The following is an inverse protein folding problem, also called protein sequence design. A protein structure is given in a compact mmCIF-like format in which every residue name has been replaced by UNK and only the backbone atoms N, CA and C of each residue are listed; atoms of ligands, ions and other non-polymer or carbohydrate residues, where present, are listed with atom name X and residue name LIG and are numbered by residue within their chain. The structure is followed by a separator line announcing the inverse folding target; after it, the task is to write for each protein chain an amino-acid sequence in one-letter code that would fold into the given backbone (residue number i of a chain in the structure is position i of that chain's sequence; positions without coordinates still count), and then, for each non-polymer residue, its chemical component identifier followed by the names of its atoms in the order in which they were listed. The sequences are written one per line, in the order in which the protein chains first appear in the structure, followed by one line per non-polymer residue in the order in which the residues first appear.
data_IF_369271420452
#
_entry.id   IF_369271420452
#
_cell.length_a   1.000
_cell.length_b   1.000
_cell.length_c   1.000
_cell.angle_alpha   90.00
_cell.angle_beta   90.00
_cell.angle_gamma   90.00
#
_symmetry.space_group_name_H-M   'P 1'
#
loop_
_entity.id
_entity.type
_entity.pdbx_description
1 polymer ?
#
# COMPACT_ATOMS: atom_id res chain seq x y z
N UNK A 1 -12.27 -4.68 -67.79
CA UNK A 1 -11.49 -3.52 -66.95
C UNK A 1 -11.29 -3.42 -65.88
N UNK A 2 -10.15 -4.23 -64.94
CA UNK A 2 -9.82 -4.90 -63.69
C UNK A 2 -9.04 -3.72 -63.06
N UNK A 3 -9.82 -2.97 -62.27
CA UNK A 3 -8.76 -1.87 -61.63
C UNK A 3 -7.86 -2.67 -61.00
N UNK A 4 -6.87 -2.09 -60.68
CA UNK A 4 -5.52 -2.04 -60.07
C UNK A 4 -5.47 -1.74 -58.95
N UNK A 5 -6.00 -2.63 -57.92
CA UNK A 5 -5.46 -1.91 -56.25
C UNK A 5 -4.25 -2.52 -55.70
N UNK A 6 -3.49 -1.22 -55.71
CA UNK A 6 -2.39 -1.03 -55.01
C UNK A 6 -2.08 -1.74 -53.88
N UNK A 7 -1.38 -2.60 -53.73
CA UNK A 7 -0.76 -3.35 -52.89
C UNK A 7 -0.75 -2.61 -51.47
N UNK A 8 -1.05 -2.68 -50.09
CA UNK A 8 -1.27 -1.88 -49.18
C UNK A 8 0.71 -1.62 -48.90
N UNK A 9 0.11 -0.25 -48.45
CA UNK A 9 1.85 0.22 -48.04
C UNK A 9 2.56 -1.05 -46.69
N UNK A 10 4.11 -1.40 -47.55
CA UNK A 10 5.02 -1.80 -46.63
C UNK A 10 4.75 -1.66 -45.01
N UNK A 11 4.17 -2.20 -44.19
CA UNK A 11 4.36 -1.73 -42.93
C UNK A 11 5.99 -2.45 -42.79
N UNK A 12 6.45 -1.69 -42.37
CA UNK A 12 7.64 -2.36 -42.13
C UNK A 12 7.79 -2.39 -40.56
N UNK A 13 6.82 -3.91 -40.28
CA UNK A 13 7.05 -4.57 -39.02
C UNK A 13 8.36 -4.21 -38.32
N UNK A 14 9.59 -4.06 -38.48
CA UNK A 14 10.94 -3.59 -38.68
C UNK A 14 11.58 -2.16 -37.92
N UNK A 15 9.89 -1.43 -37.80
CA UNK A 15 9.65 0.22 -36.96
C UNK A 15 9.55 -0.03 -35.69
N UNK A 16 8.79 -1.28 -35.39
CA UNK A 16 8.62 -1.38 -33.94
C UNK A 16 9.95 -1.76 -33.19
N UNK A 17 10.59 -0.61 -32.80
CA UNK A 17 11.53 -1.18 -31.60
C UNK A 17 11.05 -1.42 -30.30
N UNK A 18 10.35 -2.00 -30.41
CA UNK A 18 9.70 -2.84 -29.22
C UNK A 18 10.85 -2.14 -27.74
N UNK A 19 11.78 -1.62 -27.82
CA UNK A 19 12.87 -1.15 -26.56
C UNK A 19 12.85 0.58 -27.35
N UNK A 20 12.31 1.45 -27.31
CA UNK A 20 12.55 2.64 -27.58
C UNK A 20 13.46 2.99 -26.48
N UNK A 21 14.28 3.69 -26.01
CA UNK A 21 15.30 4.23 -25.17
C UNK A 21 14.11 5.12 -24.20
N UNK A 22 13.65 6.07 -24.72
CA UNK A 22 12.44 7.04 -24.62
C UNK A 22 10.67 5.87 -23.69
N UNK A 23 10.82 4.84 -24.04
CA UNK A 23 10.04 4.05 -23.30
C UNK A 23 10.16 3.60 -22.58
N UNK A 24 11.82 2.97 -22.45
CA UNK A 24 12.26 2.41 -21.09
C UNK A 24 12.53 3.52 -20.01
N UNK A 25 12.74 4.86 -20.10
CA UNK A 25 13.10 5.82 -19.41
C UNK A 25 11.42 6.20 -18.56
N UNK A 26 10.63 6.64 -19.31
CA UNK A 26 9.32 6.74 -18.88
C UNK A 26 9.01 5.44 -18.38
N UNK A 27 9.26 4.33 -18.08
CA UNK A 27 8.70 2.77 -17.52
C UNK A 27 9.64 3.00 -16.29
N UNK A 28 10.63 3.24 -16.22
CA UNK A 28 11.79 3.62 -14.55
C UNK A 28 11.02 5.28 -14.16
N UNK A 29 10.48 5.97 -14.59
CA UNK A 29 9.86 7.78 -14.05
C UNK A 29 8.46 6.78 -13.35
N UNK A 30 7.87 6.36 -14.20
CA UNK A 30 6.23 5.76 -13.63
C UNK A 30 6.69 4.92 -12.58
N UNK A 31 7.23 3.27 -13.02
CA UNK A 31 7.62 2.67 -11.93
C UNK A 31 8.34 3.49 -10.55
N UNK A 32 8.73 4.25 -10.44
CA UNK A 32 9.59 4.99 -8.95
C UNK A 32 7.90 5.55 -8.28
N UNK A 33 7.04 6.33 -9.30
CA UNK A 33 6.03 6.75 -8.46
C UNK A 33 5.02 5.98 -7.95
N UNK A 34 5.43 4.75 -9.10
CA UNK A 34 3.88 3.43 -8.91
C UNK A 34 4.92 2.43 -7.46
N UNK A 35 6.17 3.01 -7.11
CA UNK A 35 6.96 2.19 -6.14
C UNK A 35 6.44 2.89 -4.64
N UNK A 36 6.30 4.07 -4.77
CA UNK A 36 6.33 5.16 -4.04
C UNK A 36 4.48 4.70 -3.36
N UNK A 37 3.42 5.15 -4.47
CA UNK A 37 2.16 4.32 -4.15
C UNK A 37 2.66 3.06 -3.18
N UNK A 38 2.61 1.96 -3.69
CA UNK A 38 3.04 0.41 -3.27
C UNK A 38 3.66 0.93 -1.73
N UNK A 39 4.30 1.53 -1.45
CA UNK A 39 5.08 2.01 -0.05
C UNK A 39 4.09 2.94 0.96
N UNK A 40 3.43 3.85 0.23
CA UNK A 40 1.68 4.22 1.11
C UNK A 40 0.72 3.43 1.47
N UNK A 41 0.57 2.44 0.52
CA UNK A 41 -0.19 1.34 0.84
C UNK A 41 0.35 0.24 2.10
N UNK A 42 1.51 -0.69 1.96
CA UNK A 42 2.34 -1.24 2.96
C UNK A 42 2.92 -0.68 4.02
N UNK A 43 3.27 0.51 4.30
CA UNK A 43 4.03 1.02 5.10
C UNK A 43 3.26 0.79 6.79
N UNK A 44 1.87 0.90 6.72
CA UNK A 44 0.87 0.55 7.68
C UNK A 44 0.68 -0.43 7.94
N UNK A 45 0.43 -1.60 6.85
CA UNK A 45 0.68 -3.23 7.55
C UNK A 45 2.00 -3.32 7.51
N UNK A 46 3.13 -3.00 7.03
CA UNK A 46 4.50 -3.28 7.91
C UNK A 46 4.44 -2.88 9.40
N UNK A 47 3.68 -1.79 10.10
CA UNK A 47 3.90 -1.67 11.54
C UNK A 47 2.75 -2.94 12.01
N UNK A 48 1.57 -3.08 11.76
CA UNK A 48 0.54 -4.06 12.40
C UNK A 48 1.11 -5.57 12.13
N UNK A 49 1.60 -5.59 10.91
CA UNK A 49 1.94 -7.41 10.69
C UNK A 49 3.34 -7.49 10.99
N UNK A 50 4.40 -6.42 10.66
CA UNK A 50 6.01 -6.71 11.05
C UNK A 50 5.94 -6.33 12.48
N UNK A 51 5.39 -5.82 13.55
CA UNK A 51 5.94 -5.44 14.76
C UNK A 51 4.91 -5.68 16.00
N UNK A 52 3.95 -5.85 15.35
CA UNK A 52 2.76 -6.72 16.66
C UNK A 52 2.59 -8.07 16.32
N UNK A 53 2.73 -8.59 15.33
CA UNK A 53 2.45 -9.89 14.88
C UNK A 53 0.83 -10.24 14.72
N UNK A 54 0.04 -9.14 14.06
CA UNK A 54 -1.13 -9.02 13.64
C UNK A 54 -0.96 -9.32 11.93
N UNK A 55 -1.75 -9.98 11.86
CA UNK A 55 -1.90 -10.19 10.33
C UNK A 55 -3.57 -9.57 10.62
N UNK A 56 -3.29 -8.23 9.54
CA UNK A 56 -4.52 -7.55 9.79
C UNK A 56 -4.89 -7.27 7.81
N UNK A 57 -5.71 -8.48 7.32
CA UNK A 57 -6.26 -9.02 5.90
C UNK A 57 -7.46 -7.60 5.84
N UNK A 58 -7.77 -6.86 6.83
CA UNK A 58 -8.80 -5.54 6.42
C UNK A 58 -8.09 -4.34 6.37
N UNK A 59 -6.89 -4.28 6.15
CA UNK A 59 -5.84 -2.91 6.10
C UNK A 59 -6.24 -2.64 4.91
N UNK A 60 -6.27 -3.30 3.52
CA UNK A 60 -6.68 -2.59 2.18
C UNK A 60 -8.10 -2.43 2.06
N UNK A 61 -8.88 -3.12 3.05
CA UNK A 61 -10.37 -2.73 3.13
C UNK A 61 -10.43 -1.05 3.80
N UNK A 62 -9.81 -1.21 4.93
CA UNK A 62 -9.38 0.22 5.82
C UNK A 62 -9.03 1.34 4.35
N UNK A 63 -7.97 1.35 3.18
CA UNK A 63 -7.72 1.85 2.83
C UNK A 63 -8.69 2.28 1.77
N UNK A 64 -9.66 1.86 1.33
CA UNK A 64 -10.54 2.02 0.22
C UNK A 64 -11.99 2.48 1.11
N UNK A 65 -11.87 2.02 2.67
CA UNK A 65 -12.81 3.54 3.25
C UNK A 65 -12.13 4.74 3.49
N UNK A 66 -11.25 4.86 3.54
CA UNK A 66 -10.33 6.02 3.30
C UNK A 66 -10.75 6.90 2.08
N UNK A 67 -10.65 5.56 0.61
CA UNK A 67 -10.51 6.43 -0.65
C UNK A 67 -12.12 7.28 -0.72
N UNK A 68 -13.18 5.93 0.02
CA UNK A 68 -14.38 6.47 -0.39
C UNK A 68 -14.70 7.93 0.30
N UNK A 69 -14.41 8.22 1.88
CA UNK A 69 -14.61 9.14 2.47
C UNK A 69 -14.13 10.44 1.41
N UNK A 70 -12.58 10.08 1.25
CA UNK A 70 -12.47 11.20 -0.05
C UNK A 70 -13.34 11.87 -0.57
N UNK A 71 -13.55 10.64 -1.50
CA UNK A 71 -14.57 10.77 -2.53
C UNK A 71 -15.84 11.59 -2.38
N UNK A 72 -16.58 11.28 -0.88
CA UNK A 72 -17.30 11.87 -0.79
C UNK A 72 -17.52 13.49 -0.40
N UNK A 73 -16.73 13.74 0.35
CA UNK A 73 -15.83 14.93 0.52
C UNK A 73 -15.80 16.26 -0.52
N UNK A 74 -14.30 15.10 -1.35
CA UNK A 74 -14.70 15.91 -2.89
C UNK A 74 -15.67 16.04 -3.62
N UNK A 75 -16.46 15.40 -3.43
CA UNK A 75 -17.70 15.47 -4.46
C UNK A 75 -18.74 16.55 -3.86
N UNK A 76 -19.10 16.46 -2.54
CA UNK A 76 -20.32 17.28 -2.32
C UNK A 76 -19.26 18.71 -1.80
N UNK A 77 -17.97 18.88 -1.08
CA UNK A 77 -17.51 20.42 -1.18
C UNK A 77 -16.35 20.49 -1.73
N UNK A 78 -15.81 20.11 -2.74
CA UNK A 78 -14.75 20.33 -3.77
C UNK A 78 -13.42 20.24 -3.09
N UNK A 79 -13.27 19.62 -2.05
CA UNK A 79 -12.17 19.43 -0.65
C UNK A 79 -11.25 18.34 -1.63
N UNK A 80 -9.64 19.31 -1.39
CA UNK A 80 -8.28 18.58 -2.15
C UNK A 80 -8.53 16.86 -1.16
N UNK A 81 -9.00 16.48 -2.33
CA UNK A 81 -8.41 14.44 -1.75
C UNK A 81 -7.43 14.58 -0.70
N UNK A 82 -6.19 14.85 -0.70
CA UNK A 82 -4.88 14.76 0.30
C UNK A 82 -5.51 15.50 1.24
N UNK A 83 -5.95 16.60 1.62
CA UNK A 83 -6.07 17.49 2.65
C UNK A 83 -7.20 16.70 3.73
N UNK A 84 -8.29 15.79 2.81
CA UNK A 84 -8.86 15.12 3.53
C UNK A 84 -8.51 13.88 3.97
N UNK A 85 -7.47 12.66 3.52
CA UNK A 85 -6.64 12.07 3.94
C UNK A 85 -6.07 12.14 5.08
N UNK A 86 -5.44 13.23 5.14
CA UNK A 86 -4.89 14.12 6.45
C UNK A 86 -6.06 14.41 7.62
N UNK A 87 -6.69 14.80 7.06
CA UNK A 87 -7.90 15.34 8.26
C UNK A 87 -8.60 14.03 8.47
N UNK A 88 -8.86 13.24 7.89
CA UNK A 88 -9.30 11.86 8.67
C UNK A 88 -8.40 10.98 9.18
N UNK A 89 -7.37 11.13 9.20
CA UNK A 89 -6.43 10.44 9.93
C UNK A 89 -6.33 10.00 11.26
N UNK A 90 -6.62 11.31 11.64
CA UNK A 90 -7.19 10.92 13.44
C UNK A 90 -8.58 10.43 13.83
N UNK A 91 -9.18 10.36 13.03
CA UNK A 91 -10.10 9.25 12.49
C UNK A 91 -10.07 7.83 12.61
N UNK A 92 -9.44 7.93 11.99
CA UNK A 92 -8.55 6.34 11.88
C UNK A 92 -7.99 5.85 12.98
N UNK A 93 -6.98 7.03 13.33
CA UNK A 93 -6.23 6.45 14.52
C UNK A 93 -7.10 6.20 15.66
N UNK A 94 -8.23 6.48 16.07
CA UNK A 94 -9.15 6.48 17.19
C UNK A 94 -10.03 5.10 16.73
N UNK A 95 -10.10 4.87 15.59
CA UNK A 95 -10.92 3.41 14.40
C UNK A 95 -10.11 2.39 15.21
N UNK A 96 -8.99 2.78 14.91
CA UNK A 96 -7.89 1.70 15.60
C UNK A 96 -7.27 1.66 16.59
N UNK A 97 -7.50 2.00 17.32
CA UNK A 97 -7.46 2.20 18.99
C UNK A 97 -8.68 1.12 19.13
N UNK A 98 -9.72 1.71 19.04
CA UNK A 98 -11.34 0.61 19.38
C UNK A 98 -10.98 -0.52 18.58
N UNK A 99 -10.72 -1.00 17.38
CA UNK A 99 -10.61 -2.39 16.60
C UNK A 99 -9.46 -3.22 17.41
N UNK A 100 -8.47 -2.29 17.74
CA UNK A 100 -7.48 -2.72 18.50
C UNK A 100 -7.96 -3.15 19.74
N UNK A 101 -8.94 -2.58 20.82
CA UNK A 101 -8.73 -3.20 22.05
C UNK A 101 -10.15 -3.89 22.07
N UNK A 102 -11.05 -4.07 21.06
CA UNK A 102 -11.92 -5.50 20.74
C UNK A 102 -11.05 -6.41 20.11
N UNK A 103 -10.19 -6.51 19.54
CA UNK A 103 -8.86 -7.43 19.08
C UNK A 103 -8.46 -8.32 20.55
N UNK A 104 -8.19 -7.70 21.42
CA UNK A 104 -7.19 -7.17 22.51
C UNK A 104 -8.20 -8.39 23.95
N UNK A 105 -9.30 -7.90 24.21
CA UNK A 105 -9.77 -8.14 24.33
C UNK A 105 -10.82 -9.71 24.23
N UNK A 106 -10.87 -10.17 23.10
CA UNK A 106 -11.39 -11.16 23.02
C UNK A 106 -10.72 -12.27 22.15
N UNK A 107 -9.52 -11.93 21.83
CA UNK A 107 -8.60 -12.88 21.17
C UNK A 107 -7.31 -12.81 21.73
N UNK A 108 -6.53 -11.96 21.69
CA UNK A 108 -5.19 -11.68 22.80
C UNK A 108 -4.80 -12.06 24.01
N UNK A 109 -5.93 -11.93 25.09
CA UNK A 109 -5.64 -11.79 26.61
C UNK A 109 -6.02 -12.82 26.66
N UNK A 110 -6.48 -14.19 26.18
CA UNK A 110 -7.41 -15.20 25.80
C UNK A 110 -6.37 -16.25 25.61
N UNK A 111 -4.99 -15.89 25.18
CA UNK A 111 -3.89 -16.90 24.56
C UNK A 111 -5.30 -17.37 23.41
N UNK A 112 -5.69 -16.72 22.16
CA UNK A 112 -6.48 -17.27 21.32
C UNK A 112 -5.47 -17.19 20.32
N UNK A 113 -5.77 -18.73 19.64
CA UNK A 113 -4.50 -19.46 17.91
C UNK A 113 -4.39 -18.07 17.26
N UNK A 114 -3.56 -17.93 16.43
CA UNK A 114 -3.56 -16.61 15.58
C UNK A 114 -4.75 -16.96 14.26
N UNK A 115 -4.97 -18.00 14.19
CA UNK A 115 -6.42 -18.63 13.37
C UNK A 115 -7.53 -17.95 13.27
N UNK A 116 -7.99 -17.44 14.83
CA UNK A 116 -9.00 -16.80 15.25
C UNK A 116 -9.00 -15.17 15.09
N UNK A 117 -7.77 -14.90 14.79
CA UNK A 117 -7.25 -13.34 14.99
C UNK A 117 -7.77 -12.73 13.19
N UNK A 118 -6.83 -13.89 12.62
CA UNK A 118 -7.07 -14.09 11.29
C UNK A 118 -8.34 -13.64 10.40
N UNK A 119 -9.54 -14.94 11.19
CA UNK A 119 -10.89 -14.89 11.06
C UNK A 119 -11.45 -13.82 10.90
N UNK A 120 -11.52 -13.07 12.52
CA UNK A 120 -11.62 -11.76 12.91
C UNK A 120 -11.66 -10.27 11.67
N UNK A 121 -10.43 -10.79 11.58
CA UNK A 121 -10.20 -9.34 10.42
C UNK A 121 -10.54 -9.56 9.26
N UNK A 122 -10.68 -10.92 8.70
CA UNK A 122 -11.31 -11.28 7.33
C UNK A 122 -12.58 -10.99 7.47
N UNK A 123 -13.20 -11.25 8.33
CA UNK A 123 -14.76 -10.72 8.62
C UNK A 123 -15.04 -9.14 8.76
N UNK A 124 -14.16 -8.48 9.61
CA UNK A 124 -14.30 -6.79 9.36
C UNK A 124 -13.78 -6.47 7.98
N UNK A 125 -13.17 -6.92 6.94
CA UNK A 125 -12.93 -6.79 5.55
C UNK A 125 -13.92 -6.84 5.14
N UNK A 126 -14.97 -7.99 5.16
CA UNK A 126 -15.91 -7.94 4.47
C UNK A 126 -17.07 -7.18 4.98
N UNK A 127 -17.27 -6.63 6.69
CA UNK A 127 -18.14 -5.64 7.01
C UNK A 127 -17.72 -4.85 6.21
N UNK A 128 -16.43 -3.75 6.24
CA UNK A 128 -16.46 -2.67 5.47
C UNK A 128 -16.50 -2.93 4.33
N UNK A 129 -16.39 -3.72 3.13
CA UNK A 129 -16.84 -3.76 2.12
C UNK A 129 -18.16 -3.52 1.59
N UNK A 130 -19.17 -4.48 2.23
CA UNK A 130 -20.50 -4.89 2.18
C UNK A 130 -20.75 -3.21 2.74
N UNK A 131 -20.70 -2.65 3.60
CA UNK A 131 -20.75 -0.97 4.25
C UNK A 131 -20.98 -0.43 3.04
N UNK A 132 -19.97 -0.37 2.44
CA UNK A 132 -19.57 0.35 0.69
C UNK A 132 -20.40 0.00 -0.52
N UNK A 133 -20.66 -0.99 -0.39
CA UNK A 133 -21.57 -1.91 -1.62
C UNK A 133 -23.15 -0.92 -1.25
N UNK A 134 -23.43 -1.27 0.00
CA UNK A 134 -24.58 -0.52 0.51
C UNK A 134 -24.94 0.91 0.12
N UNK A 135 -24.21 1.40 0.27
CA UNK A 135 -23.64 2.81 0.30
C UNK A 135 -23.63 3.74 -1.11
N UNK A 136 -22.92 2.87 -1.84
CA UNK A 136 -22.25 3.41 -3.16
C UNK A 136 -22.72 2.50 -4.20
N UNK A 137 -22.97 1.43 -4.02
CA UNK A 137 -23.02 0.55 -5.37
C UNK A 137 -21.64 -0.32 -5.45
N UNK A 138 -21.78 -0.86 -6.70
CA UNK A 138 -20.61 -1.56 -7.31
C UNK A 138 -19.67 -0.60 -8.11
N UNK A 139 -20.37 0.69 -8.96
CA UNK A 139 -20.18 1.54 -9.88
C UNK A 139 -18.31 2.26 -9.26
N UNK A 140 -17.72 2.60 -10.27
CA UNK A 140 -16.37 2.98 -10.00
C UNK A 140 -16.55 4.97 -10.01
N UNK A 141 -15.76 4.87 -8.92
CA UNK A 141 -16.13 6.55 -8.24
C UNK A 141 -15.09 7.33 -8.89
N UNK A 142 -14.33 8.42 -8.64
CA UNK A 142 -13.88 8.95 -9.28
C UNK A 142 -13.26 10.69 -8.23
N UNK A 143 -12.44 10.83 -8.09
CA UNK A 143 -12.57 12.52 -7.71
C UNK A 143 -11.76 13.55 -8.75
N UNK A 144 -11.53 14.58 -8.09
CA UNK A 144 -11.72 16.06 -9.54
C UNK A 144 -10.45 16.81 -8.43
N UNK A 145 -9.31 16.85 -8.57
CA UNK A 145 -8.50 18.17 -8.75
C UNK A 145 -8.05 18.69 -9.44
N UNK A 146 -7.76 19.78 -9.89
CA UNK A 146 -7.30 20.84 -10.73
C UNK A 146 -5.74 20.04 -11.44
N UNK A 147 -5.17 19.59 -10.40
CA UNK A 147 -3.62 18.98 -10.77
C UNK A 147 -3.42 17.61 -11.29
N UNK A 148 -4.59 16.86 -11.26
CA UNK A 148 -4.77 15.21 -11.44
C UNK A 148 -4.26 15.08 -13.12
N UNK A 149 -4.78 15.70 -14.30
CA UNK A 149 -4.75 16.26 -15.54
C UNK A 149 -3.55 17.16 -15.94
N UNK A 150 -2.78 17.35 -14.94
CA UNK A 150 -1.32 18.09 -15.33
C UNK A 150 -0.33 17.09 -15.75
N UNK A 151 0.57 17.52 -16.84
CA UNK A 151 1.55 16.82 -17.52
C UNK A 151 2.85 17.75 -17.42
N UNK A 152 3.69 17.27 -17.08
CA UNK A 152 4.65 18.10 -17.24
C UNK A 152 5.83 17.20 -18.07
N UNK A 153 6.28 17.54 -19.43
CA UNK A 153 7.23 16.97 -20.15
C UNK A 153 8.33 17.28 -20.59
N UNK A 154 9.45 16.66 -20.05
CA UNK A 154 10.78 17.59 -19.80
C UNK A 154 11.96 16.71 -20.84
N UNK A 155 11.64 17.10 -22.52
CA UNK A 155 12.26 16.67 -23.22
C UNK A 155 11.62 15.46 -23.75
N UNK A 156 12.32 13.78 -23.34
CA UNK A 156 11.36 12.82 -23.73
C UNK A 156 10.78 12.25 -22.71
N UNK A 157 10.50 12.92 -21.08
CA UNK A 157 10.06 12.39 -19.83
C UNK A 157 8.69 12.70 -19.70
N UNK A 158 7.61 11.90 -19.45
CA UNK A 158 6.60 12.47 -19.14
C UNK A 158 6.39 12.43 -17.53
N UNK A 159 6.12 13.50 -17.08
CA UNK A 159 5.62 13.00 -15.40
C UNK A 159 4.23 13.65 -15.18
N UNK A 160 3.53 12.70 -15.21
CA UNK A 160 2.17 12.98 -15.31
C UNK A 160 1.89 13.43 -13.38
N UNK A 161 1.37 14.64 -13.38
CA UNK A 161 0.92 14.87 -11.73
C UNK A 161 0.30 13.81 -10.81
N UNK A 162 -0.57 13.27 -11.59
CA UNK A 162 -1.61 12.19 -10.87
C UNK A 162 -0.86 10.83 -10.49
N UNK A 163 0.77 10.60 -10.72
CA UNK A 163 1.41 9.89 -10.23
C UNK A 163 1.94 10.59 -9.02
N UNK A 164 2.77 11.56 -9.79
CA UNK A 164 4.18 12.76 -8.74
C UNK A 164 3.17 13.00 -7.48
N UNK A 165 2.50 13.34 -7.61
CA UNK A 165 1.53 14.03 -6.36
C UNK A 165 1.39 13.30 -5.20
N UNK A 166 0.88 12.02 -5.71
CA UNK A 166 0.70 10.63 -4.67
C UNK A 166 1.99 9.87 -4.04
N UNK A 167 3.38 9.91 -4.99
CA UNK A 167 4.48 10.17 -5.03
C UNK A 167 5.48 10.87 -3.96
N UNK A 168 4.93 11.84 -4.21
CA UNK A 168 5.94 12.83 -2.89
C UNK A 168 5.33 13.22 -1.77
N UNK A 169 3.64 12.49 -1.82
CA UNK A 169 2.91 12.86 -0.23
C UNK A 169 3.86 10.94 0.12
N UNK A 170 3.78 10.04 -0.53
CA UNK A 170 4.13 8.67 0.15
C UNK A 170 4.93 8.71 0.64
N UNK A 171 5.99 9.42 0.05
CA UNK A 171 7.62 9.15 0.49
C UNK A 171 7.62 10.15 1.56
N UNK A 172 7.15 11.31 1.67
CA UNK A 172 6.95 12.32 2.63
C UNK A 172 6.37 11.52 4.44
N UNK A 173 5.25 10.73 4.15
CA UNK A 173 4.71 9.98 4.93
C UNK A 173 5.62 8.58 5.43
N UNK A 174 6.18 7.93 4.64
CA UNK A 174 7.33 6.74 4.88
C UNK A 174 8.61 7.06 5.56
N UNK A 175 8.76 8.52 4.77
CA UNK A 175 9.98 8.97 5.92
C UNK A 175 9.66 9.60 7.24
N UNK A 176 8.26 10.05 7.41
CA UNK A 176 7.63 10.37 8.79
C UNK A 176 7.81 9.17 9.37
N UNK A 177 7.21 8.72 9.28
CA UNK A 177 7.27 6.87 10.31
C UNK A 177 8.19 6.32 10.44
N UNK A 178 9.31 6.91 9.36
CA UNK A 178 10.68 5.99 10.05
C UNK A 178 10.68 6.55 10.60
N UNK A 179 10.95 8.16 10.91
CA UNK A 179 11.62 9.05 12.13
C UNK A 179 11.13 8.92 12.97
N UNK A 180 9.82 9.08 13.16
CA UNK A 180 9.46 8.65 14.48
C UNK A 180 8.94 7.11 14.81
N UNK A 181 9.20 5.84 14.44
CA UNK A 181 10.39 4.95 15.08
C UNK A 181 10.97 4.86 15.26
N UNK A 182 11.80 5.58 14.72
CA UNK A 182 13.42 5.68 14.83
C UNK A 182 13.92 6.55 16.31
N UNK A 183 13.09 7.62 15.97
CA UNK A 183 13.13 8.93 17.22
C UNK A 183 12.83 8.99 18.04
N UNK A 184 11.09 8.98 17.79
CA UNK A 184 10.16 9.06 19.10
C UNK A 184 10.74 7.73 20.23
N UNK A 185 9.98 8.04 21.68
CA UNK A 185 10.12 6.91 22.39
C UNK A 185 8.78 5.83 22.39
N UNK A 186 7.71 6.53 21.51
CA UNK A 186 6.77 5.89 21.40
C UNK A 186 7.10 4.89 20.10
N UNK A 187 7.67 4.87 19.12
CA UNK A 187 8.52 4.51 17.91
C UNK A 187 9.52 3.60 18.59
N UNK A 188 10.46 3.60 19.21
CA UNK A 188 11.67 2.42 19.92
C UNK A 188 10.76 2.04 20.57
N UNK A 189 9.53 2.30 21.25
CA UNK A 189 8.62 1.39 22.31
C UNK A 189 8.08 0.49 21.53
N UNK A 190 7.15 0.71 20.39
CA UNK A 190 6.48 -0.42 19.29
C UNK A 190 7.75 -1.37 18.87
N UNK A 191 8.92 -0.98 18.56
CA UNK A 191 10.33 -1.91 18.31
C UNK A 191 10.41 -2.71 19.42
N UNK A 192 10.81 -2.29 20.51
CA UNK A 192 11.24 -3.26 21.81
C UNK A 192 9.99 -4.18 22.07
N UNK A 193 8.66 -3.70 22.31
CA UNK A 193 7.46 -4.84 21.95
C UNK A 193 7.71 -6.10 20.87
N UNK A 194 8.05 -5.37 19.92
CA UNK A 194 8.27 -6.74 19.07
C UNK A 194 9.42 -7.85 18.76
N UNK A 195 10.20 -7.59 20.25
CA UNK A 195 11.53 -8.35 20.39
C UNK A 195 10.93 -9.06 21.72
N UNK A 196 10.38 -8.32 22.91
CA UNK A 196 9.99 -8.85 24.31
C UNK A 196 9.07 -8.15 24.75
N UNK A 197 8.17 -8.57 24.69
CA UNK A 197 6.85 -7.83 25.65
C UNK A 197 7.06 -7.93 27.17
N UNK A 198 7.61 -9.31 27.58
CA UNK A 198 7.79 -8.90 28.83
C UNK A 198 8.89 -8.34 29.24
N UNK A 199 9.96 -8.14 28.76
CA UNK A 199 10.92 -7.03 29.33
C UNK A 199 10.54 -5.68 29.24
N UNK A 200 9.99 -5.41 28.49
CA UNK A 200 9.29 -3.96 28.61
C UNK A 200 7.98 -4.00 29.75
N UNK A 201 7.41 -4.82 30.03
CA UNK A 201 6.46 -5.01 31.30
C UNK A 201 7.52 -4.57 32.39
N UNK A 202 8.76 -5.73 32.54
CA UNK A 202 9.52 -5.05 33.72
C UNK A 202 9.74 -3.69 33.87
N UNK A 203 10.31 -3.24 32.62
CA UNK A 203 10.78 -1.99 32.73
C UNK A 203 9.14 -0.81 33.47
N UNK A 204 8.44 -1.22 33.73
CA UNK A 204 7.15 -0.53 33.68
C UNK A 204 6.03 -0.23 32.30
N UNK A 205 6.62 -0.26 31.53
CA UNK A 205 5.80 0.09 30.52
C UNK A 205 4.51 -0.95 29.57
N UNK A 206 3.49 -0.56 29.96
CA UNK A 206 2.29 -1.44 28.90
C UNK A 206 2.31 -2.02 27.88
N UNK A 207 2.93 -2.86 27.58
CA UNK A 207 2.70 -3.52 26.12
C UNK A 207 1.62 -3.20 25.06
N UNK A 208 0.33 -3.58 26.13
CA UNK A 208 -1.21 -3.63 25.35
C UNK A 208 -1.22 -2.06 24.89
N UNK A 209 -0.76 -1.17 25.57
CA UNK A 209 -1.25 0.12 25.38
C UNK A 209 -0.21 0.79 24.33
N UNK A 210 1.21 0.52 24.06
CA UNK A 210 2.05 0.29 22.56
C UNK A 210 1.88 -0.23 21.65
N UNK A 211 0.89 -1.00 21.76
CA UNK A 211 0.18 -2.40 20.41
C UNK A 211 -0.97 -1.61 19.89
N UNK A 212 -1.54 -0.94 20.87
CA UNK A 212 -3.00 -0.36 20.40
C UNK A 212 -2.92 1.09 19.64
N UNK A 213 -1.94 1.77 20.28
CA UNK A 213 -1.44 2.95 19.31
C UNK A 213 -0.26 2.46 18.12
N UNK A 214 -0.09 1.51 18.12
CA UNK A 214 0.93 1.08 17.06
C UNK A 214 -0.48 0.26 15.81
N UNK A 215 -1.23 0.08 16.52
CA UNK A 215 -2.28 -0.70 15.13
C UNK A 215 -2.87 0.95 15.10
N UNK A 216 -3.55 1.71 15.67
CA UNK A 216 -4.16 2.95 15.41
C UNK A 216 -3.37 3.47 14.61
N UNK A 217 -1.51 3.61 14.47
CA UNK A 217 -0.92 4.59 13.63
C UNK A 217 -0.60 4.26 12.34
N UNK A 218 -1.46 2.34 12.35
CA UNK A 218 -1.20 1.74 10.91
C UNK A 218 -2.83 2.30 10.34
N UNK A 219 -3.60 1.92 11.23
CA UNK A 219 -5.12 2.64 10.56
C UNK A 219 -5.27 4.22 9.70
N UNK A 220 -4.32 5.00 10.77
CA UNK A 220 -4.24 6.22 10.27
C UNK A 220 -3.62 6.71 8.82
N UNK A 221 -2.41 5.89 8.52
CA UNK A 221 -1.96 5.66 7.39
C UNK A 221 -2.81 5.71 6.28
N UNK A 222 -3.65 4.14 6.48
CA UNK A 222 -4.79 3.83 5.60
C UNK A 222 -5.86 5.00 5.26
N UNK A 223 -6.03 6.06 5.63
CA UNK A 223 -6.66 7.19 5.42
C UNK A 223 -5.73 8.30 4.08
N UNK A 224 -4.53 8.24 4.80
CA UNK A 224 -3.92 9.08 3.73
C UNK A 224 -3.52 8.23 2.24
N UNK A 225 -3.13 6.57 2.27
CA UNK A 225 -3.15 5.87 1.11
C UNK A 225 -4.07 5.65 0.75
N UNK A 226 -5.62 5.83 1.13
CA UNK A 226 -6.72 5.96 0.10
C UNK A 226 -6.46 7.21 -0.92
N UNK A 227 -6.58 8.56 -0.45
CA UNK A 227 -6.64 9.84 -0.63
C UNK A 227 -5.84 9.94 -1.76
N UNK A 228 -4.66 8.64 -1.78
CA UNK A 228 -3.57 8.63 -2.74
C UNK A 228 -3.90 7.71 -4.00
N UNK A 229 -4.91 6.79 -3.61
CA UNK A 229 -5.66 5.57 -4.27
C UNK A 229 -6.37 6.27 -5.41
N UNK A 230 -7.60 7.24 -4.73
CA UNK A 230 -8.49 7.70 -5.67
C UNK A 230 -7.94 9.00 -6.70
N UNK A 231 -6.79 9.02 -5.96
CA UNK A 231 -5.88 10.45 -6.81
C UNK A 231 -5.70 9.59 -8.17
N UNK A 232 -4.98 8.51 -7.97
CA UNK A 232 -3.98 7.68 -9.10
C UNK A 232 -5.08 6.87 -10.01
N UNK A 233 -5.90 6.28 -9.80
CA UNK A 233 -7.09 5.27 -9.92
C UNK A 233 -8.91 5.50 -9.72
N UNK A 234 -9.70 5.34 -10.56
CA UNK A 234 -11.08 4.97 -10.11
C UNK A 234 -11.17 4.09 -9.12
N UNK A 235 -12.12 4.04 -8.04
CA UNK A 235 -12.10 3.12 -6.57
C UNK A 235 -13.79 2.43 -6.88
N UNK A 236 -13.81 1.13 -6.40
CA UNK A 236 -14.90 0.44 -6.55
C UNK A 236 -14.48 -0.10 -4.70
N UNK A 237 -15.80 -0.49 -4.42
CA UNK A 237 -15.12 -1.31 -2.69
C UNK A 237 -15.02 -2.34 -2.99
N UNK A 238 -15.15 -3.48 -4.35
CA UNK A 238 -14.21 -4.74 -4.08
C UNK A 238 -13.09 -4.77 -4.16
N UNK A 239 -12.34 -3.47 -5.23
CA UNK A 239 -10.91 -3.16 -5.60
C UNK A 239 -10.28 -3.46 -4.45
N UNK A 240 -10.55 -3.54 -3.22
CA UNK A 240 -9.08 -3.49 -1.83
C UNK A 240 -8.85 -5.11 -2.04
N UNK A 241 -9.46 -6.07 -2.29
CA UNK A 241 -9.09 -7.09 -2.36
C UNK A 241 -7.69 -7.72 -3.44
N UNK A 242 -7.60 -6.76 -4.35
CA UNK A 242 -6.87 -7.64 -5.20
C UNK A 242 -5.49 -6.50 -5.18
N UNK A 243 -5.31 -5.51 -3.79
CA UNK A 243 -4.23 -5.32 -2.93
C UNK A 243 -3.67 -5.88 -2.00
N UNK A 244 -4.20 -6.90 -1.06
CA UNK A 244 -4.31 -7.56 -0.56
C UNK A 244 -3.03 -8.72 -0.79
N UNK A 245 -2.98 -9.61 -1.43
CA UNK A 245 -1.37 -10.42 -2.10
C UNK A 245 -0.33 -9.17 -2.00
N UNK A 246 -0.44 -8.32 -2.72
CA UNK A 246 0.53 -7.32 -3.38
C UNK A 246 1.23 -6.49 -2.01
N UNK A 247 0.14 -6.20 -1.10
CA UNK A 247 0.60 -5.62 0.19
C UNK A 247 1.40 -6.14 1.14
N UNK A 248 0.67 -7.50 1.06
CA UNK A 248 1.31 -8.60 2.16
C UNK A 248 2.76 -8.99 1.34
N UNK A 249 2.76 -9.01 0.04
CA UNK A 249 4.23 -9.72 -0.52
C UNK A 249 5.86 -8.22 -0.40
N UNK A 250 5.04 -7.43 -0.41
CA UNK A 250 5.55 -6.22 -0.27
C UNK A 250 6.57 -5.92 0.95
N UNK A 251 5.52 -6.23 2.30
CA UNK A 251 5.90 -6.06 3.54
C UNK A 251 6.77 -7.67 3.90
N UNK A 252 6.45 -8.47 3.21
CA UNK A 252 7.37 -10.10 3.57
C UNK A 252 8.59 -9.90 2.99
N UNK A 253 8.69 -9.19 1.56
CA UNK A 253 9.88 -9.22 0.90
C UNK A 253 10.64 -7.63 1.38
N UNK A 254 10.18 -6.98 1.96
CA UNK A 254 11.01 -6.11 3.03
C UNK A 254 11.69 -6.47 4.10
N UNK A 255 11.17 -7.61 4.51
CA UNK A 255 11.37 -8.01 5.47
C UNK A 255 10.35 -7.26 7.18
N UNK A 256 9.53 -8.89 7.46
CA UNK A 256 8.72 -8.34 8.71
C UNK A 256 9.19 -7.10 9.62
N UNK A 257 8.54 -6.30 10.16
CA UNK A 257 9.44 -5.06 11.13
C UNK A 257 10.39 -4.16 10.44
N UNK A 258 10.52 -4.45 9.42
CA UNK A 258 11.55 -3.38 8.73
C UNK A 258 10.57 -2.49 7.72
N UNK A 259 10.38 -1.21 8.62
CA UNK A 259 10.12 -0.33 7.30
C UNK A 259 10.99 0.34 6.37
N UNK A 260 12.21 0.33 6.34
CA UNK A 260 12.81 0.68 5.59
C UNK A 260 12.80 -0.88 4.66
N UNK A 261 13.09 -1.91 4.56
CA UNK A 261 12.78 -2.71 3.81
C UNK A 261 11.40 -2.69 3.21
N UNK A 262 11.00 -2.32 4.16
CA UNK A 262 9.15 -2.64 2.59
C UNK A 262 9.21 -0.95 1.85
N UNK A 263 10.11 -0.34 2.64
CA UNK A 263 9.82 0.96 1.37
C UNK A 263 10.75 0.81 0.03
N UNK A 264 12.04 -0.29 0.41
CA UNK A 264 12.62 -0.30 -0.72
C UNK A 264 12.07 -1.76 -1.58
N UNK A 265 11.35 -2.55 -0.92
CA UNK A 265 10.34 -3.48 -1.39
C UNK A 265 9.48 -3.07 -2.45
N UNK A 266 8.85 -2.30 -1.97
CA UNK A 266 7.53 -1.45 -2.58
C UNK A 266 8.82 -0.72 -4.20
N UNK A 267 9.86 0.38 -3.51
CA UNK A 267 10.23 0.53 -5.11
C UNK A 267 10.65 -0.06 -5.60
N UNK A 268 10.98 -1.68 -5.59
CA UNK A 268 11.87 -2.42 -6.37
C UNK A 268 10.53 -2.88 -6.86
N UNK A 269 9.51 -3.65 -6.44
CA UNK A 269 8.26 -3.73 -7.03
C UNK A 269 7.60 -2.87 -8.04
N UNK A 270 7.28 -1.49 -7.74
CA UNK A 270 6.76 -0.70 -8.59
C UNK A 270 7.46 -0.49 -9.71
N UNK A 271 8.82 -0.86 -9.92
CA UNK A 271 9.96 -0.52 -11.31
C UNK A 271 9.69 -1.52 -11.81
N UNK A 272 9.62 -3.31 -11.07
CA UNK A 272 9.58 -3.84 -11.89
C UNK A 272 8.53 -4.07 -12.63
N UNK A 273 7.15 -4.39 -11.63
CA UNK A 273 5.71 -3.92 -12.48
C UNK A 273 5.41 -3.32 -13.60
N UNK A 274 6.35 -1.80 -13.65
CA UNK A 274 6.10 -0.70 -14.46
C UNK A 274 6.46 -1.39 -16.04
N UNK A 275 8.02 -1.43 -16.13
CA UNK A 275 8.43 -2.51 -16.60
C UNK A 275 7.93 -3.23 -17.55
N UNK A 276 7.25 -4.66 -16.75
CA UNK A 276 6.98 -5.59 -16.95
C UNK A 276 5.54 -5.28 -18.31
N UNK A 277 4.65 -4.29 -17.04
CA UNK A 277 3.52 -3.97 -17.65
C UNK A 277 3.73 -2.99 -19.50
N UNK A 278 5.23 -2.51 -19.35
CA UNK A 278 5.09 -1.61 -20.26
C UNK A 278 5.44 -2.56 -21.63
N UNK A 279 6.31 -3.69 -21.34
CA UNK A 279 7.32 -4.94 -22.87
C UNK A 279 6.26 -5.68 -22.67
N UNK A 280 6.02 -6.18 -21.61
CA UNK A 280 5.27 -7.14 -21.49
C UNK A 280 3.58 -7.10 -21.70
N UNK A 281 2.76 -6.08 -21.04
CA UNK A 281 1.90 -5.96 -20.90
C UNK A 281 0.88 -6.00 -19.85
N UNK A 282 -0.39 -5.37 -19.14
CA UNK A 282 -0.87 -5.27 -18.10
C UNK A 282 -0.83 -6.67 -17.27
N UNK A 283 -1.46 -7.59 -18.26
CA UNK A 283 -1.77 -9.06 -17.54
C UNK A 283 -0.92 -9.91 -16.85
N UNK A 284 0.38 -9.48 -16.88
CA UNK A 284 1.68 -9.88 -16.07
C UNK A 284 1.90 -9.28 -14.76
N UNK A 285 1.13 -8.16 -14.46
CA UNK A 285 1.28 -7.38 -13.37
C UNK A 285 1.39 -8.20 -11.80
N UNK A 286 -0.11 -8.67 -12.44
CA UNK A 286 -0.02 -10.01 -10.73
C UNK A 286 0.95 -11.07 -10.42
N UNK A 287 1.87 -11.41 -11.59
CA UNK A 287 2.76 -12.48 -11.69
C UNK A 287 3.85 -12.02 -11.18
N UNK A 288 3.90 -10.92 -11.13
CA UNK A 288 5.46 -10.00 -11.02
C UNK A 288 5.44 -10.01 -9.23
N UNK A 289 4.37 -9.69 -8.60
CA UNK A 289 4.78 -9.90 -7.15
C UNK A 289 4.61 -10.50 -6.10
N UNK A 290 3.97 -11.91 -7.14
CA UNK A 290 4.11 -13.09 -6.60
C UNK A 290 5.61 -13.73 -7.02
N UNK A 291 6.26 -13.53 -7.97
CA UNK A 291 7.37 -13.98 -8.58
C UNK A 291 8.62 -13.90 -7.63
N UNK A 292 8.28 -12.19 -7.33
CA UNK A 292 9.58 -11.36 -6.75
C UNK A 292 9.31 -12.34 -5.20
N UNK A 293 8.36 -12.40 -4.49
CA UNK A 293 7.97 -12.80 -2.97
C UNK A 293 8.44 -14.12 -3.20
N UNK A 294 7.96 -14.90 -3.96
CA UNK A 294 8.60 -16.69 -3.80
C UNK A 294 10.01 -16.68 -4.15
N UNK A 295 10.49 -15.94 -5.09
CA UNK A 295 12.32 -15.93 -5.31
C UNK A 295 12.85 -15.50 -3.88
N UNK A 296 12.25 -14.32 -3.69
CA UNK A 296 13.07 -13.83 -2.59
C UNK A 296 13.06 -15.05 -1.06
N UNK A 297 11.70 -15.24 -1.00
CA UNK A 297 11.88 -16.40 0.28
C UNK A 297 12.39 -17.30 -0.10
N UNK A 298 12.75 -17.97 -1.32
CA UNK A 298 13.31 -18.72 -1.50
C UNK A 298 15.21 -19.23 -1.05
N UNK A 299 15.69 -17.58 -1.79
CA UNK A 299 17.12 -17.21 -1.38
C UNK A 299 17.10 -16.86 0.19
N UNK A 300 15.99 -16.14 0.24
CA UNK A 300 16.53 -15.35 1.65
C UNK A 300 15.13 -15.04 2.93
N UNK A 301 15.01 -15.70 3.71
CA UNK A 301 13.38 -16.47 4.27
C UNK A 301 13.16 -14.67 4.87
N UNK A 302 14.05 -14.23 5.20
CA UNK A 302 13.84 -12.75 6.15
C UNK A 302 13.38 -11.68 5.48
N UNK A 303 13.15 -12.08 4.24
CA UNK A 303 13.37 -10.39 3.36
C UNK A 303 14.30 -9.83 3.01
N UNK A 304 14.49 -8.73 2.06
CA UNK A 304 15.79 -7.53 1.75
C UNK A 304 16.48 -7.09 3.25
N UNK A 305 15.90 -6.79 4.12
CA UNK A 305 16.09 -5.77 4.88
C UNK A 305 15.44 -6.50 6.28
N UNK A 306 14.98 -7.80 6.44
CA UNK A 306 14.91 -8.85 7.63
C UNK A 306 16.04 -9.02 8.75
N UNK A 307 15.83 -9.22 10.49
CA UNK A 307 16.95 -9.45 10.87
C UNK A 307 16.91 -10.97 11.35
N UNK A 308 18.19 -11.54 11.40
CA UNK A 308 18.47 -12.80 11.49
C UNK A 308 18.67 -13.13 12.68
N UNK A 309 16.87 -12.86 13.44
CA UNK A 309 16.71 -13.24 14.77
C UNK A 309 15.54 -13.88 14.81
N UNK A 310 14.65 -13.60 13.94
CA UNK A 310 13.32 -13.81 14.36
C UNK A 310 12.96 -15.05 13.91
N UNK A 311 13.71 -15.95 13.44
CA UNK A 311 13.06 -17.66 13.10
C UNK A 311 13.06 -17.98 14.46
N UNK A 312 11.60 -17.72 15.28
CA UNK A 312 11.25 -18.52 15.88
C UNK A 312 10.89 -20.09 15.64
N UNK A 313 11.81 -21.03 16.18
CA UNK A 313 11.89 -22.50 15.71
C UNK A 313 10.17 -22.76 17.22
#
# INVERSE_FOLDING_TARGET
MLAGGEPPANINLWNVSMFSFELLLNAIVIGIFLGGFYAALSIGLSISFGLLDIVNIAHPAFIILGAFICFIFNSHYGLDPILIGIISAPVFFLLGLLIYRIYYERFEKIGAEPLRGLAFFFGLMFIVEVILIMSFGVDYQMVHADYIDYKATFGVIDIPFRMFVPFAIAMVMAIGLQLFSSRTFFGRAMQAVAQDSLALRLMGINPVKIKMIAFGLSLATCSIAGALLVIIMPIEPSVGRLYIGQVFAIVVLGGLGSQSGTLIAAMLLGLLESLVTTFFGPSWSPAIAFSALILVLAFKPTGILGRVGDTRG
#
